data_IF_078676341624
#
_entry.id   IF_078676341624
#
_cell.length_a   1.000
_cell.length_b   1.000
_cell.length_c   1.000
_cell.angle_alpha   90.00
_cell.angle_beta   90.00
_cell.angle_gamma   90.00
#
_symmetry.space_group_name_H-M   'P 1'
#
loop_
_entity.id
_entity.type
_entity.pdbx_description
1 polymer ?
#
# COMPACT_ATOMS: atom_id res chain seq x y z
N UNK A 1 7.10 -2.51 8.25
CA UNK A 1 6.07 -2.71 7.36
C UNK A 1 6.45 -2.78 6.16
N UNK A 2 5.79 -3.68 4.66
CA UNK A 2 6.25 -3.90 3.69
C UNK A 2 5.43 -3.37 2.57
N UNK A 3 5.83 -2.34 1.65
CA UNK A 3 5.20 -1.81 1.14
C UNK A 3 4.97 -2.62 -0.40
N UNK A 4 3.82 -2.87 -0.59
CA UNK A 4 3.48 -3.81 -1.71
C UNK A 4 5.05 -5.59 -1.29
N UNK A 5 4.43 -6.19 -2.13
CA UNK A 5 5.95 -7.22 -2.10
C UNK A 5 6.73 -7.28 -2.54
N UNK A 6 7.50 -6.21 -2.93
CA UNK A 6 9.06 -5.82 -3.38
C UNK A 6 10.17 -6.47 -2.36
N UNK A 7 10.04 -5.75 -0.71
CA UNK A 7 10.45 -6.20 0.31
C UNK A 7 10.05 -7.69 1.55
N UNK A 8 9.20 -8.40 0.11
CA UNK A 8 8.77 -9.79 1.24
C UNK A 8 10.00 -10.32 1.52
N UNK A 9 11.13 -10.12 0.66
CA UNK A 9 12.44 -10.96 1.30
C UNK A 9 13.11 -10.87 2.77
N UNK A 10 12.24 -9.64 3.28
CA UNK A 10 12.42 -9.40 4.45
C UNK A 10 12.36 -10.36 5.58
N UNK A 11 10.78 -10.89 5.27
CA UNK A 11 10.16 -12.16 6.30
C UNK A 11 11.64 -13.37 6.17
N UNK A 12 11.53 -14.29 4.46
CA UNK A 12 12.82 -14.89 4.59
C UNK A 12 14.03 -14.95 4.89
N UNK A 13 14.60 -13.24 5.12
CA UNK A 13 15.78 -13.20 5.89
C UNK A 13 15.91 -12.94 7.46
N UNK A 14 15.05 -12.27 7.74
CA UNK A 14 14.79 -12.41 9.20
C UNK A 14 14.75 -13.71 9.89
N UNK A 15 13.91 -14.86 9.16
CA UNK A 15 13.65 -16.07 9.58
C UNK A 15 16.02 -16.72 9.14
N UNK A 16 16.12 -16.26 8.26
CA UNK A 16 17.69 -16.66 8.17
C UNK A 16 18.59 -16.29 9.03
N UNK A 17 18.92 -14.89 9.82
CA UNK A 17 19.24 -14.46 10.65
C UNK A 17 19.14 -15.12 11.81
N UNK A 18 18.39 -15.21 12.37
CA UNK A 18 17.51 -15.77 13.77
C UNK A 18 17.62 -16.82 13.77
N UNK A 19 18.11 -17.84 12.86
CA UNK A 19 17.63 -19.26 12.89
C UNK A 19 19.13 -19.76 13.02
N UNK A 20 19.98 -19.53 11.41
CA UNK A 20 21.63 -19.62 10.96
C UNK A 20 22.56 -18.90 11.77
N UNK A 21 22.04 -17.61 12.10
CA UNK A 21 23.27 -16.89 12.68
C UNK A 21 23.04 -17.16 14.33
N UNK A 22 22.03 -16.50 14.54
CA UNK A 22 21.51 -15.90 16.46
C UNK A 22 21.32 -17.31 17.07
N UNK A 23 20.82 -18.64 16.30
CA UNK A 23 21.02 -20.00 17.12
C UNK A 23 19.66 -19.88 17.37
N UNK A 24 18.45 -19.01 17.11
CA UNK A 24 17.17 -19.17 17.75
C UNK A 24 15.92 -20.60 17.02
N UNK A 25 15.43 -21.07 17.97
CA UNK A 25 14.81 -22.09 17.35
C UNK A 25 13.61 -21.73 16.48
N UNK A 26 13.34 -22.66 14.88
CA UNK A 26 12.31 -22.30 14.38
C UNK A 26 10.99 -21.85 14.80
N UNK A 27 10.66 -22.00 15.39
CA UNK A 27 9.20 -21.69 16.15
C UNK A 27 8.64 -20.21 17.39
N UNK A 28 9.95 -19.80 17.47
CA UNK A 28 10.38 -18.71 17.74
C UNK A 28 11.07 -18.11 17.27
N UNK A 29 11.90 -18.09 16.19
CA UNK A 29 12.05 -16.87 15.13
C UNK A 29 10.96 -16.44 13.82
N UNK A 30 10.21 -17.79 13.87
CA UNK A 30 8.71 -17.62 13.06
C UNK A 30 7.95 -16.70 14.05
N UNK A 31 7.54 -16.78 15.17
CA UNK A 31 6.88 -16.01 16.04
C UNK A 31 7.23 -14.54 15.96
N UNK A 32 8.57 -14.28 16.48
CA UNK A 32 9.01 -13.22 16.13
C UNK A 32 9.16 -12.95 14.58
N UNK A 33 9.03 -13.38 13.71
CA UNK A 33 9.22 -12.98 12.46
C UNK A 33 7.65 -12.06 12.02
N UNK A 34 6.58 -12.99 12.31
CA UNK A 34 5.14 -12.65 12.21
C UNK A 34 4.67 -11.59 13.22
N UNK A 35 5.31 -11.38 14.28
CA UNK A 35 4.78 -10.16 15.12
C UNK A 35 5.41 -8.87 14.86
N UNK A 36 6.99 -8.93 14.03
CA UNK A 36 7.35 -7.79 13.47
C UNK A 36 6.84 -7.46 12.03
N UNK A 37 6.76 -8.13 11.22
CA UNK A 37 5.94 -7.81 9.91
C UNK A 37 4.83 -7.48 9.64
N UNK A 38 4.03 -6.57 8.89
CA UNK A 38 3.35 -5.98 8.74
C UNK A 38 3.11 -5.84 7.09
N UNK A 39 2.09 -6.54 6.55
CA UNK A 39 2.05 -5.99 5.15
C UNK A 39 0.89 -5.42 4.20
N UNK A 40 1.41 -4.43 3.99
CA UNK A 40 0.35 -3.13 2.70
C UNK A 40 0.61 -4.02 1.18
N UNK A 41 -1.28 -4.31 0.80
CA UNK A 41 -0.97 -4.29 -0.34
C UNK A 41 -1.90 -3.29 -1.62
N UNK A 42 -1.17 -2.83 -2.41
CA UNK A 42 -1.55 -1.99 -3.21
C UNK A 42 -2.11 -1.72 -4.68
N UNK A 43 -2.49 -3.29 -5.20
CA UNK A 43 -2.79 -3.85 -6.31
C UNK A 43 -3.92 -5.09 -6.33
N UNK A 44 -4.45 -5.05 -6.94
CA UNK A 44 -5.35 -6.57 -7.22
C UNK A 44 -5.17 -6.90 -8.60
N UNK A 45 -4.49 -6.16 -9.67
CA UNK A 45 -4.31 -6.48 -11.22
C UNK A 45 -3.03 -7.67 -10.92
N UNK A 46 -3.55 -9.17 -11.50
CA UNK A 46 -3.05 -10.63 -11.49
C UNK A 46 -1.14 -9.99 -11.98
N UNK A 47 -1.55 -9.47 -13.24
CA UNK A 47 0.17 -9.17 -13.60
C UNK A 47 1.06 -7.90 -12.99
N UNK A 48 0.80 -7.55 -11.74
CA UNK A 48 1.44 -6.53 -10.76
C UNK A 48 1.35 -7.74 -9.33
N UNK A 49 1.14 -9.01 -9.71
CA UNK A 49 1.69 -9.96 -8.04
C UNK A 49 2.95 -10.26 -8.70
N UNK A 50 3.78 -10.33 -8.06
CA UNK A 50 5.03 -10.62 -8.20
C UNK A 50 5.40 -12.28 -7.82
N UNK A 51 5.51 -13.16 -9.52
CA UNK A 51 5.59 -14.46 -9.16
C UNK A 51 6.89 -14.88 -10.04
N UNK A 52 7.77 -15.47 -8.98
CA UNK A 52 9.48 -15.51 -9.15
C UNK A 52 9.83 -16.54 -9.51
N UNK A 53 10.43 -16.80 -10.38
CA UNK A 53 10.59 -18.38 -10.99
C UNK A 53 11.34 -19.05 -9.94
N UNK A 54 11.44 -20.01 -9.45
CA UNK A 54 11.82 -20.80 -8.33
C UNK A 54 13.52 -21.08 -8.76
N UNK A 55 13.50 -21.87 -9.94
CA UNK A 55 15.29 -21.59 -10.69
C UNK A 55 15.66 -20.29 -10.26
N UNK A 56 15.49 -19.05 -10.37
CA UNK A 56 16.37 -18.03 -10.23
C UNK A 56 16.25 -18.08 -8.13
N UNK A 57 15.64 -18.53 -7.86
CA UNK A 57 15.42 -18.24 -6.05
C UNK A 57 16.88 -19.50 -6.22
N UNK A 58 16.96 -20.20 -6.30
CA UNK A 58 18.24 -21.52 -6.48
C UNK A 58 19.43 -21.36 -6.57
N UNK A 59 19.22 -20.19 -7.51
CA UNK A 59 20.57 -19.78 -8.39
C UNK A 59 21.21 -18.54 -6.94
N UNK A 60 20.52 -17.75 -7.00
CA UNK A 60 20.93 -16.41 -6.38
C UNK A 60 20.94 -16.58 -4.84
N UNK A 61 19.45 -17.16 -4.32
CA UNK A 61 18.95 -16.88 -2.60
C UNK A 61 18.83 -18.74 -2.24
N UNK A 62 19.68 -19.33 -2.56
CA UNK A 62 19.33 -20.60 -2.15
C UNK A 62 18.61 -21.33 -0.83
N UNK A 63 19.20 -20.60 0.42
CA UNK A 63 19.07 -20.34 1.52
C UNK A 63 17.90 -20.04 1.64
N UNK A 64 17.29 -19.07 0.91
CA UNK A 64 16.05 -18.57 0.98
C UNK A 64 14.82 -19.03 0.87
N UNK A 65 15.43 -20.08 -0.33
CA UNK A 65 14.16 -20.76 -1.20
C UNK A 65 13.82 -21.72 0.03
N UNK A 66 15.05 -22.49 0.70
CA UNK A 66 14.71 -23.99 1.92
C UNK A 66 13.78 -22.94 2.99
N UNK A 67 14.20 -21.80 3.33
CA UNK A 67 13.34 -21.31 4.11
C UNK A 67 11.82 -21.39 3.92
N UNK A 68 11.64 -20.48 2.75
CA UNK A 68 10.39 -20.64 1.77
C UNK A 68 9.38 -21.32 1.97
N UNK A 69 10.50 -22.73 1.79
CA UNK A 69 10.07 -24.29 1.24
C UNK A 69 9.20 -24.52 2.64
N UNK A 70 10.32 -24.50 3.72
CA UNK A 70 10.23 -24.74 5.04
C UNK A 70 8.75 -23.79 5.92
N UNK A 71 8.68 -22.61 5.24
CA UNK A 71 7.01 -22.00 5.89
C UNK A 71 5.85 -22.14 4.88
N UNK A 72 6.34 -22.70 3.45
CA UNK A 72 4.54 -22.84 2.77
C UNK A 72 4.62 -24.74 3.44
N UNK A 73 5.13 -25.24 3.74
CA UNK A 73 4.94 -26.66 4.28
C UNK A 73 4.35 -26.34 5.56
N UNK A 74 4.77 -25.78 6.64
CA UNK A 74 4.27 -25.11 7.84
C UNK A 74 2.97 -24.99 7.67
N UNK A 75 2.35 -24.06 6.91
CA UNK A 75 1.52 -23.47 6.51
C UNK A 75 0.01 -24.30 5.77
N UNK A 76 0.81 -24.83 4.90
CA UNK A 76 -0.31 -26.05 4.30
C UNK A 76 -0.48 -27.28 5.49
N UNK A 77 0.11 -27.49 6.52
CA UNK A 77 0.07 -28.33 7.67
C UNK A 77 -0.85 -27.84 8.38
N UNK A 78 -1.19 -26.28 8.55
CA UNK A 78 -2.03 -25.94 9.59
C UNK A 78 -3.69 -25.38 8.82
N UNK A 79 -3.14 -25.34 7.73
CA UNK A 79 -4.54 -25.33 6.44
C UNK A 79 -4.87 -26.50 6.32
N UNK A 80 -4.42 -27.68 6.09
CA UNK A 80 -5.24 -28.99 6.25
C UNK A 80 -5.69 -29.33 7.31
N UNK A 81 -4.88 -28.66 8.84
CA UNK A 81 -5.56 -29.51 10.32
C UNK A 81 -6.89 -28.72 10.34
N UNK A 82 -7.17 -27.44 9.79
CA UNK A 82 -8.71 -26.75 10.09
C UNK A 82 -9.37 -27.03 8.81
N UNK A 83 -8.96 -27.71 7.54
CA UNK A 83 -9.92 -27.61 6.64
C UNK A 83 -10.02 -28.96 5.89
N UNK A 84 -9.76 -30.29 6.96
CA UNK A 84 -9.84 -31.38 6.31
C UNK A 84 -10.25 -31.89 5.40
N UNK A 85 -9.56 -32.82 3.76
CA UNK A 85 -10.33 -33.07 2.94
C UNK A 85 -10.17 -31.80 1.81
N UNK A 86 -10.19 -30.57 2.07
CA UNK A 86 -10.16 -29.33 0.97
C UNK A 86 -9.07 -28.99 -0.05
N UNK A 87 -8.45 -30.19 -0.51
CA UNK A 87 -6.96 -30.37 -1.10
C UNK A 87 -7.18 -28.99 -2.33
N UNK A 88 -8.03 -28.83 -2.83
CA UNK A 88 -7.99 -27.72 -3.64
C UNK A 88 -7.61 -26.21 -3.21
N UNK A 89 -8.13 -26.25 -1.37
CA UNK A 89 -7.64 -24.99 -0.59
C UNK A 89 -6.09 -24.76 -0.39
N UNK A 90 -5.84 -25.75 -0.34
CA UNK A 90 -4.25 -26.14 0.19
C UNK A 90 -3.68 -25.70 -1.22
N UNK A 91 -3.55 -26.12 -2.95
CA UNK A 91 -3.35 -25.97 -3.60
C UNK A 91 -3.44 -23.91 -3.93
N UNK A 92 -4.90 -23.17 -3.42
CA UNK A 92 -4.86 -22.11 -3.62
C UNK A 92 -3.70 -21.16 -2.52
N UNK A 93 -3.97 -21.47 -1.27
CA UNK A 93 -2.97 -21.32 -0.38
C UNK A 93 -1.75 -21.45 -0.33
N UNK A 94 -1.27 -21.68 -1.61
CA UNK A 94 -0.06 -22.23 -1.25
C UNK A 94 1.14 -20.86 -1.65
N UNK A 95 1.94 -20.97 -1.59
CA UNK A 95 3.44 -20.01 -1.30
C UNK A 95 3.92 -20.78 -2.95
N UNK A 96 4.16 -21.90 -3.16
CA UNK A 96 4.74 -22.23 -4.19
C UNK A 96 3.50 -22.53 -5.36
N UNK A 97 3.72 -22.01 -6.78
CA UNK A 97 2.46 -22.22 -7.91
C UNK A 97 3.41 -23.14 -8.79
N UNK A 98 2.56 -24.51 -9.02
CA UNK A 98 3.08 -25.41 -10.17
C UNK A 98 2.34 -25.18 -11.35
N UNK A 99 2.82 -25.95 -12.47
CA UNK A 99 2.72 -25.63 -13.71
C UNK A 99 4.12 -25.73 -14.57
N UNK A 100 3.93 -25.01 -15.83
CA UNK A 100 5.12 -25.61 -16.72
C UNK A 100 6.78 -24.61 -16.11
N UNK A 101 6.46 -24.02 -15.20
CA UNK A 101 7.70 -23.00 -14.51
C UNK A 101 7.02 -23.00 -12.75
N UNK A 102 7.86 -23.81 -12.15
CA UNK A 102 7.26 -23.48 -10.30
C UNK A 102 7.43 -21.85 -9.93
N UNK A 103 6.98 -21.34 -9.17
CA UNK A 103 7.22 -19.87 -9.19
C UNK A 103 6.79 -19.75 -7.61
N UNK A 104 7.11 -18.96 -6.87
CA UNK A 104 6.81 -18.27 -5.44
C UNK A 104 6.08 -16.77 -5.54
N UNK A 105 4.72 -17.25 -5.13
CA UNK A 105 3.63 -15.83 -4.97
C UNK A 105 4.14 -15.39 -3.91
N UNK A 106 4.44 -14.24 -4.06
CA UNK A 106 5.54 -12.71 -2.42
C UNK A 106 4.01 -12.66 -2.16
N UNK A 107 3.22 -12.54 -2.59
CA UNK A 107 2.08 -11.84 -2.08
C UNK A 107 1.93 -12.82 -0.88
N UNK A 108 1.43 -14.21 -1.13
CA UNK A 108 1.13 -14.95 -0.31
C UNK A 108 1.58 -15.46 0.77
N UNK A 109 3.16 -15.39 0.99
CA UNK A 109 4.85 -15.40 1.19
C UNK A 109 3.91 -14.19 2.68
N UNK A 110 3.83 -12.67 1.95
CA UNK A 110 3.61 -11.26 2.56
C UNK A 110 2.54 -11.72 3.24
N UNK A 111 1.13 -12.47 3.27
CA UNK A 111 0.30 -12.67 3.85
C UNK A 111 0.67 -13.54 5.50
N UNK A 112 1.21 -14.81 4.91
CA UNK A 112 1.36 -15.71 5.57
C UNK A 112 2.77 -15.04 6.66
N UNK A 113 3.76 -14.66 6.27
CA UNK A 113 4.45 -14.04 7.44
C UNK A 113 4.21 -12.55 8.12
N UNK A 114 3.05 -12.41 7.76
CA UNK A 114 2.75 -10.98 8.90
C UNK A 114 1.69 -11.09 9.51
N UNK A 115 1.49 -10.28 11.10
CA UNK A 115 0.32 -10.34 11.74
C UNK A 115 -0.77 -9.23 11.82
N UNK A 116 -0.15 -8.44 9.92
CA UNK A 116 -1.45 -7.74 10.04
C UNK A 116 -1.11 -7.21 7.74
N UNK A 117 -1.88 -7.57 7.34
CA UNK A 117 -2.62 -7.04 5.96
C UNK A 117 -3.51 -5.84 5.71
N UNK A 118 -3.12 -4.74 5.16
CA UNK A 118 -3.97 -4.04 4.95
C UNK A 118 -3.91 -3.59 3.09
N UNK A 119 -5.28 -3.18 3.02
CA UNK A 119 -5.55 -2.32 1.57
C UNK A 119 -5.69 -1.01 2.08
N UNK A 120 -5.62 -0.24 0.88
CA UNK A 120 -4.94 1.32 0.83
C UNK A 120 -6.27 2.08 0.22
N UNK A 121 -7.66 1.60 0.36
CA UNK A 121 -9.15 2.32 0.27
C UNK A 121 -10.34 1.29 0.73
N UNK A 122 -11.23 1.78 1.31
CA UNK A 122 -12.36 1.14 2.25
C UNK A 122 -12.45 -0.28 1.16
N UNK A 123 -13.05 -0.10 -0.19
CA UNK A 123 -13.77 -0.67 -1.26
C UNK A 123 -12.42 -1.59 -1.77
N UNK A 124 -11.18 -1.65 -2.23
CA UNK A 124 -10.07 -2.21 -2.25
C UNK A 124 -9.61 -3.23 -0.91
N UNK A 125 -9.71 -2.70 0.21
CA UNK A 125 -10.21 -3.45 1.52
C UNK A 125 -11.24 -4.91 1.24
N UNK A 126 -12.01 -4.63 0.87
CA UNK A 126 -13.25 -4.98 0.86
C UNK A 126 -12.97 -6.24 -0.35
N UNK A 127 -12.25 -6.04 -1.38
CA UNK A 127 -11.88 -6.61 -3.15
C UNK A 127 -10.80 -8.00 -1.74
N UNK A 128 -9.81 -7.30 -1.92
CA UNK A 128 -8.91 -7.82 -1.07
C UNK A 128 -9.58 -9.39 0.05
N UNK A 129 -10.35 -9.11 0.65
CA UNK A 129 -11.02 -10.15 1.39
C UNK A 129 -11.76 -10.97 0.62
N UNK A 130 -12.63 -10.33 0.00
CA UNK A 130 -13.87 -11.30 -0.83
C UNK A 130 -13.64 -11.81 -2.31
N UNK A 131 -11.48 -11.57 -2.62
CA UNK A 131 -11.27 -12.39 -3.77
C UNK A 131 -10.24 -13.01 -4.08
N UNK A 132 -9.48 -11.15 -3.66
CA UNK A 132 -7.23 -11.97 -4.15
C UNK A 132 -7.17 -12.39 -2.62
N UNK A 133 -7.60 -12.49 -1.60
CA UNK A 133 -6.98 -13.50 -0.31
C UNK A 133 -8.65 -14.31 0.50
N UNK A 134 -9.40 -14.30 0.03
CA UNK A 134 -10.56 -14.86 0.37
C UNK A 134 -10.09 -15.84 1.19
N UNK A 135 -9.63 -17.14 1.09
CA UNK A 135 -9.00 -18.08 1.87
C UNK A 135 -8.52 -18.17 2.61
N UNK A 136 -6.91 -16.75 2.55
CA UNK A 136 -6.59 -16.03 3.91
C UNK A 136 -7.57 -15.69 5.24
N UNK A 137 -7.87 -15.04 4.38
CA UNK A 137 -9.63 -13.95 5.17
C UNK A 137 -10.15 -15.04 6.13
N UNK A 138 -11.02 -15.87 5.28
CA UNK A 138 -11.45 -17.19 6.15
C UNK A 138 -10.56 -17.42 7.75
N UNK A 139 -9.22 -18.20 7.19
CA UNK A 139 -8.25 -18.31 8.06
C UNK A 139 -8.12 -18.00 8.90
N UNK A 140 -7.44 -16.69 9.00
CA UNK A 140 -7.00 -15.52 9.71
C UNK A 140 -7.77 -13.92 10.05
N UNK A 141 -9.10 -14.22 10.13
CA UNK A 141 -9.76 -13.02 9.63
C UNK A 141 -8.82 -11.86 10.60
N UNK A 142 -8.75 -11.42 11.70
CA UNK A 142 -8.22 -10.58 12.51
C UNK A 142 -6.96 -9.95 12.03
N UNK A 143 -6.25 -10.57 10.65
CA UNK A 143 -5.03 -9.84 10.08
C UNK A 143 -5.81 -8.91 9.27
N UNK A 144 -6.99 -8.78 8.79
CA UNK A 144 -6.87 -8.15 7.63
C UNK A 144 -7.49 -6.95 7.54
N UNK A 145 -7.42 -5.25 7.50
CA UNK A 145 -7.74 -3.94 8.34
C UNK A 145 -7.64 -3.21 6.64
N UNK A 146 -8.03 -1.81 7.08
CA UNK A 146 -8.17 -1.37 5.87
C UNK A 146 -7.42 0.14 6.33
N UNK A 147 -6.39 0.65 6.08
CA UNK A 147 -5.53 2.00 6.19
C UNK A 147 -5.61 2.85 4.70
N UNK A 148 -7.03 3.72 4.87
CA UNK A 148 -7.68 4.45 3.42
C UNK A 148 -5.86 5.75 3.28
N UNK A 149 -5.30 5.84 2.04
CA UNK A 149 -4.22 6.08 1.66
C UNK A 149 -4.34 7.74 1.98
N UNK A 150 -3.37 8.74 2.52
CA UNK A 150 -3.38 9.99 2.51
C UNK A 150 -2.08 11.06 1.54
N UNK A 151 -2.12 11.99 1.77
CA UNK A 151 -1.40 12.82 1.30
C UNK A 151 -0.87 13.95 2.11
N UNK A 152 0.45 14.63 2.45
CA UNK A 152 1.24 15.48 3.28
C UNK A 152 0.56 16.41 2.92
N UNK A 153 -0.83 17.40 3.79
CA UNK A 153 -1.00 18.79 3.50
C UNK A 153 0.33 19.86 3.37
N UNK A 154 1.39 19.29 4.10
CA UNK A 154 2.66 20.25 4.09
C UNK A 154 3.36 20.56 2.38
N UNK A 155 3.33 19.15 2.01
CA UNK A 155 3.91 19.47 0.17
C UNK A 155 2.49 19.71 -0.31
N UNK A 156 1.29 19.06 -0.53
CA UNK A 156 0.39 18.98 -1.29
C UNK A 156 -0.54 20.35 -1.24
N UNK A 157 -0.10 21.14 0.12
CA UNK A 157 -0.87 22.33 -0.13
C UNK A 157 0.06 23.70 0.37
N UNK A 158 1.21 23.41 1.32
CA UNK A 158 2.08 25.03 1.52
C UNK A 158 2.82 24.79 0.89
N UNK A 159 3.31 24.04 0.45
CA UNK A 159 4.24 24.15 -0.55
C UNK A 159 4.02 23.80 -1.93
N UNK A 160 3.15 23.54 -2.27
CA UNK A 160 2.49 23.75 -3.55
C UNK A 160 1.38 24.94 -4.22
N UNK A 161 0.88 25.38 -2.77
CA UNK A 161 -0.19 26.15 -3.25
C UNK A 161 -0.31 27.58 -2.03
N UNK A 162 0.96 28.01 -1.56
CA UNK A 162 0.59 28.91 -0.47
C UNK A 162 -0.11 29.89 -0.46
N UNK A 163 -0.94 30.69 -1.45
CA UNK A 163 -1.71 31.21 -1.60
C UNK A 163 -3.15 31.19 -1.25
N UNK A 164 -3.34 29.45 -1.34
CA UNK A 164 -4.47 28.73 -1.06
C UNK A 164 -4.62 28.75 0.81
N UNK A 165 -3.13 28.22 1.02
CA UNK A 165 -2.92 28.06 2.42
C UNK A 165 -3.38 29.22 3.73
N UNK A 166 -2.46 30.49 2.59
CA UNK A 166 -2.62 31.92 3.69
C UNK A 166 -4.13 31.99 3.69
N UNK A 167 -5.06 32.25 2.57
CA UNK A 167 -6.55 32.25 2.47
C UNK A 167 -7.29 31.74 3.49
N UNK A 168 -6.44 30.33 3.95
CA UNK A 168 -7.14 29.42 4.84
C UNK A 168 -7.18 29.83 6.73
N UNK A 169 -5.94 30.28 6.41
CA UNK A 169 -4.53 30.60 7.89
C UNK A 169 -5.69 32.16 8.13
N UNK A 170 -5.94 32.91 7.45
CA UNK A 170 -7.09 34.59 7.67
C UNK A 170 -8.21 33.73 8.52
N UNK A 171 -9.01 32.52 7.85
CA UNK A 171 -9.75 32.38 8.08
C UNK A 171 -10.37 31.64 8.99
N UNK A 172 -9.35 30.32 9.67
CA UNK A 172 -9.27 29.75 10.44
C UNK A 172 -8.21 29.64 11.56
N UNK A 173 -7.09 29.99 11.15
CA UNK A 173 -5.88 30.45 11.94
C UNK A 173 -5.18 28.91 11.43
N UNK A 174 -3.88 29.12 12.02
CA UNK A 174 -2.98 28.01 11.54
C UNK A 174 -3.29 26.43 12.13
N UNK A 175 -4.38 26.23 12.80
CA UNK A 175 -4.44 24.63 13.33
C UNK A 175 -4.46 23.50 12.54
N UNK A 176 -4.80 24.23 11.31
CA UNK A 176 -4.91 23.24 9.88
C UNK A 176 -3.86 22.49 9.58
N UNK A 177 -2.41 23.13 9.49
CA UNK A 177 -1.37 22.57 8.78
C UNK A 177 -0.85 21.48 9.07
N UNK A 178 -1.20 20.80 10.42
CA UNK A 178 -0.57 20.15 10.85
C UNK A 178 -2.13 19.10 11.75
N UNK A 179 -3.79 20.02 11.51
CA UNK A 179 -4.84 18.86 11.87
C UNK A 179 -5.68 19.16 10.85
N UNK A 180 -5.60 18.45 9.84
CA UNK A 180 -6.09 18.78 8.52
C UNK A 180 -7.65 18.54 8.55
N UNK A 181 -8.30 17.85 9.77
CA UNK A 181 -9.53 17.73 10.38
C UNK A 181 -10.18 18.92 10.53
N UNK A 182 -9.53 19.84 10.88
CA UNK A 182 -10.23 21.61 11.14
C UNK A 182 -10.62 22.37 9.67
N UNK A 183 -10.13 21.72 8.33
CA UNK A 183 -10.83 22.72 7.39
C UNK A 183 -12.21 22.44 7.29
N UNK A 184 -12.78 21.72 8.44
CA UNK A 184 -14.54 21.68 8.66
C UNK A 184 -14.56 22.59 8.73
N UNK A 185 -13.91 23.74 9.47
CA UNK A 185 -14.21 25.16 9.92
C UNK A 185 -14.43 25.97 8.30
N UNK A 186 -14.24 25.76 7.65
CA UNK A 186 -14.65 26.21 6.51
C UNK A 186 -16.37 25.96 5.65
N UNK A 187 -16.79 24.97 6.73
CA UNK A 187 -18.54 24.94 6.14
C UNK A 187 -19.16 25.63 6.13
N UNK A 188 -19.33 26.70 7.32
CA UNK A 188 -20.22 27.61 7.61
C UNK A 188 -19.45 28.45 6.82
N UNK A 189 -18.35 28.88 6.27
CA UNK A 189 -18.06 30.19 5.36
C UNK A 189 -18.99 29.76 3.95
N UNK A 190 -19.00 28.92 3.55
CA UNK A 190 -19.29 28.43 2.42
C UNK A 190 -20.22 29.77 1.45
N UNK A 191 -21.27 30.77 2.57
CA UNK A 191 -21.36 32.05 2.00
C UNK A 191 -20.95 33.18 2.11
N UNK A 192 -19.55 33.53 2.57
CA UNK A 192 -18.66 34.39 2.94
C UNK A 192 -18.11 34.71 1.50
N UNK A 193 -18.86 35.87 0.84
CA UNK A 193 -18.52 36.60 -0.26
C UNK A 193 -16.98 36.78 -0.22
N UNK A 194 -16.71 37.30 0.59
CA UNK A 194 -14.94 37.68 0.83
C UNK A 194 -14.21 36.08 0.15
N UNK A 195 -14.51 34.96 1.33
CA UNK A 195 -13.75 33.64 0.90
C UNK A 195 -13.79 33.38 -0.54
N UNK A 196 -15.12 33.08 -0.73
CA UNK A 196 -15.79 33.21 -1.98
C UNK A 196 -14.49 33.66 -3.29
N UNK A 197 -14.71 35.18 -3.28
CA UNK A 197 -13.66 35.56 -4.05
C UNK A 197 -12.16 35.44 -3.97
N UNK A 198 -11.75 35.31 -3.10
CA UNK A 198 -10.59 34.72 -2.78
C UNK A 198 -9.62 33.71 -2.76
N UNK A 199 -10.32 32.59 -2.77
CA UNK A 199 -10.56 31.31 -3.50
C UNK A 199 -10.83 31.12 -5.12
N UNK A 200 -11.12 31.94 -5.78
CA UNK A 200 -11.32 32.29 -6.85
C UNK A 200 -10.24 32.81 -7.44
N UNK A 201 -9.95 33.62 -7.02
CA UNK A 201 -8.88 34.61 -6.90
C UNK A 201 -7.33 33.53 -7.28
N UNK A 202 -7.11 32.93 -6.03
CA UNK A 202 -6.02 32.24 -6.00
C UNK A 202 -5.99 30.98 -6.71
N UNK A 203 -7.37 30.51 -7.44
CA UNK A 203 -7.45 29.67 -8.53
C UNK A 203 -6.57 30.29 -10.04
N UNK A 204 -7.45 31.45 -10.42
CA UNK A 204 -7.18 32.27 -11.44
C UNK A 204 -4.97 32.50 -11.52
N UNK A 205 -4.72 33.08 -10.28
CA UNK A 205 -3.74 33.28 -10.29
C UNK A 205 -2.75 32.37 -10.73
N UNK A 206 -3.16 30.66 -9.77
CA UNK A 206 -2.28 29.97 -10.16
C UNK A 206 -2.38 29.31 -11.46
N UNK A 207 -3.49 29.61 -12.44
CA UNK A 207 -3.52 29.09 -13.69
C UNK A 207 -3.10 30.17 -14.39
N UNK A 208 -2.50 31.16 -14.09
CA UNK A 208 -1.64 32.03 -15.01
C UNK A 208 -0.56 31.97 -14.94
N UNK A 209 0.05 31.27 -13.42
CA UNK A 209 1.53 31.15 -12.99
C UNK A 209 1.29 29.62 -14.46
N UNK A 210 0.70 28.48 -14.13
CA UNK A 210 1.19 27.64 -14.55
C UNK A 210 1.10 27.43 -16.27
N UNK A 211 0.25 28.45 -17.04
CA UNK A 211 0.36 28.84 -18.30
C UNK A 211 1.58 29.45 -18.94
N UNK A 212 1.76 30.23 -18.07
CA UNK A 212 3.24 31.08 -18.33
C UNK A 212 4.54 30.17 -18.38
N UNK A 213 4.24 29.23 -17.92
CA UNK A 213 5.35 28.09 -17.09
C UNK A 213 5.20 27.27 -18.35
N UNK A 214 4.23 27.08 -19.09
CA UNK A 214 4.34 26.51 -20.44
C UNK A 214 4.28 26.64 -21.50
N UNK A 215 4.34 28.19 -21.49
CA UNK A 215 4.51 28.43 -22.36
C UNK A 215 6.16 29.17 -22.62
N UNK A 216 6.74 29.32 -21.60
CA UNK A 216 8.18 29.87 -21.19
C UNK A 216 8.87 28.00 -21.65
N UNK A 217 8.50 27.28 -20.89
CA UNK A 217 9.25 26.08 -21.25
C UNK A 217 9.08 25.59 -22.61
N UNK A 218 7.76 25.07 -22.81
CA UNK A 218 7.28 23.95 -23.77
C UNK A 218 7.29 24.76 -25.06
N UNK A 219 6.93 26.43 -24.97
CA UNK A 219 6.40 27.24 -25.93
C UNK A 219 4.77 26.81 -26.50
N UNK A 220 4.25 25.92 -25.34
CA UNK A 220 2.62 26.04 -25.57
C UNK A 220 1.78 27.03 -24.82
N UNK A 221 1.05 27.95 -25.90
CA UNK A 221 0.22 28.56 -25.48
C UNK A 221 -1.08 28.21 -25.05
N UNK A 222 -1.73 28.00 -23.59
CA UNK A 222 -2.75 28.07 -23.34
C UNK A 222 -3.89 28.65 -23.10
N UNK A 223 -5.15 29.13 -23.11
CA UNK A 223 -6.29 29.98 -22.98
C UNK A 223 -6.27 30.00 -21.07
N UNK A 224 -5.58 30.66 -20.19
CA UNK A 224 -6.12 30.59 -18.58
C UNK A 224 -7.41 31.21 -18.26
N UNK A 225 -8.23 31.22 -19.33
CA UNK A 225 -9.86 31.91 -18.89
C UNK A 225 -10.50 30.65 -19.31
N UNK A 226 -10.46 29.51 -19.46
CA UNK A 226 -10.73 27.96 -19.90
C UNK A 226 -11.08 27.19 -18.71
N UNK A 227 -12.09 26.43 -18.55
CA UNK A 227 -11.36 25.47 -17.86
C UNK A 227 -10.32 24.75 -17.90
N UNK A 228 -9.14 24.02 -16.67
CA UNK A 228 -8.66 23.14 -17.12
C UNK A 228 -8.81 21.99 -16.46
N UNK A 229 -9.00 20.89 -17.55
CA UNK A 229 -9.09 20.23 -17.69
C UNK A 229 -8.22 18.40 -17.44
N UNK A 230 -7.49 18.10 -16.72
CA UNK A 230 -6.50 17.39 -16.14
C UNK A 230 -6.85 16.11 -15.72
N UNK A 231 -6.19 15.35 -16.39
CA UNK A 231 -5.53 13.95 -15.83
C UNK A 231 -4.47 13.81 -16.05
N UNK A 232 -3.56 13.33 -14.79
CA UNK A 232 -1.75 12.87 -14.81
C UNK A 232 -1.70 11.87 -14.29
#
# INVERSE_FOLDING_TARGET
>A
QLNDTHPALAIPELMRILVDVEKVDWDKAWEITKKTCAYTNHTVLPEALERWPVSMFESLLPRHLEIIYAINQRHLDHVAALFPGDVDRLRRMSVIEEGDCKRINMAHLCVIGSHAVNGVARIHSEIVKQSVFKDFYELEPEKFQNKTNGITPRRWLLLCNPGLADTIVEKIGEGFLTDLSQLKKLLPLVDDEALIRDVAKVKQENKLKFSAFLEKEYKVKINPSSMFDVHV
#
